data_IF_688597749619
#
_entry.id   IF_688597749619
#
_cell.length_a   1.000
_cell.length_b   1.000
_cell.length_c   1.000
_cell.angle_alpha   90.00
_cell.angle_beta   90.00
_cell.angle_gamma   90.00
#
_symmetry.space_group_name_H-M   'P 1'
#
loop_
_entity.id
_entity.type
_entity.pdbx_description
1 polymer ?
#
# COMPACT_ATOMS: atom_id res chain seq x y z
N UNK A 1 0.18 -10.16 25.98
CA UNK A 1 -0.12 -10.67 25.67
C UNK A 1 0.24 -11.79 23.97
N UNK A 2 1.02 -13.05 24.26
CA UNK A 2 0.95 -13.51 22.70
C UNK A 2 -0.12 -14.29 22.22
N UNK A 3 -0.70 -14.14 20.93
CA UNK A 3 -1.66 -15.18 20.14
C UNK A 3 -0.72 -15.82 19.55
N UNK A 4 -1.69 -17.37 19.95
CA UNK A 4 -1.15 -18.33 19.10
C UNK A 4 -2.19 -18.55 17.81
N UNK A 5 -1.78 -18.92 16.50
CA UNK A 5 -2.26 -19.14 15.16
C UNK A 5 -2.35 -20.60 15.10
N UNK A 6 -3.24 -21.11 14.44
CA UNK A 6 -3.59 -22.43 14.29
C UNK A 6 -2.41 -22.82 13.36
N UNK A 7 -1.99 -24.20 14.01
CA UNK A 7 -0.52 -25.10 13.07
C UNK A 7 -1.46 -25.33 11.80
N UNK A 8 -0.81 -24.51 10.43
CA UNK A 8 -2.02 -25.24 9.01
C UNK A 8 -1.14 -26.35 8.84
N UNK A 9 -0.98 -27.23 7.71
CA UNK A 9 -0.70 -28.95 7.44
C UNK A 9 -0.02 -28.13 6.66
N UNK A 10 0.54 -26.81 5.91
CA UNK A 10 1.25 -27.30 5.14
C UNK A 10 2.74 -26.00 5.36
N UNK A 11 3.14 -26.22 6.75
CA UNK A 11 4.25 -25.63 7.64
C UNK A 11 3.94 -24.71 8.50
N UNK A 12 5.26 -23.76 8.60
CA UNK A 12 5.52 -22.55 9.73
C UNK A 12 4.28 -21.82 8.97
N UNK A 13 3.55 -21.26 9.91
CA UNK A 13 3.02 -20.13 10.06
C UNK A 13 3.63 -18.79 9.70
N UNK A 14 3.64 -17.97 8.30
CA UNK A 14 4.21 -16.80 8.28
C UNK A 14 3.46 -15.87 7.99
N UNK A 15 3.46 -15.14 8.90
CA UNK A 15 3.09 -13.48 9.70
C UNK A 15 3.09 -12.62 8.69
N UNK A 16 2.60 -12.13 7.90
CA UNK A 16 3.72 -10.90 7.07
C UNK A 16 3.34 -9.55 7.21
N UNK A 17 1.74 -9.17 7.63
CA UNK A 17 1.06 -7.94 8.23
C UNK A 17 -0.17 -7.85 8.65
N UNK A 18 -0.62 -6.98 9.30
CA UNK A 18 -1.62 -7.09 10.08
C UNK A 18 -2.28 -5.58 10.32
N UNK A 19 -3.90 -5.58 9.92
CA UNK A 19 -4.67 -4.64 9.96
C UNK A 19 -5.87 -4.55 10.92
N UNK A 20 -6.41 -3.05 11.47
CA UNK A 20 -7.19 -2.95 12.30
C UNK A 20 -8.27 -2.39 11.76
N UNK A 21 -9.47 -3.37 12.00
CA UNK A 21 -10.80 -2.49 11.30
C UNK A 21 -11.25 -1.49 12.62
N UNK A 22 -12.07 -0.75 11.76
CA UNK A 22 -12.87 0.00 13.12
C UNK A 22 -13.51 -0.16 14.23
N UNK A 23 -13.89 -1.31 13.98
CA UNK A 23 -14.53 -1.83 15.14
C UNK A 23 -14.30 -2.83 15.95
N UNK A 24 -12.59 -2.56 16.13
CA UNK A 24 -11.66 -3.38 16.77
C UNK A 24 -11.56 -4.47 16.57
N UNK A 25 -11.70 -5.75 15.06
CA UNK A 25 -11.34 -6.72 15.27
C UNK A 25 -9.69 -6.60 14.27
N UNK A 26 -8.95 -7.80 14.50
CA UNK A 26 -7.50 -7.33 13.55
C UNK A 26 -7.67 -8.37 12.83
N UNK A 27 -6.43 -8.32 11.30
CA UNK A 27 -6.66 -9.37 10.28
C UNK A 27 -5.03 -9.16 10.18
N UNK A 28 -4.88 -10.65 10.30
CA UNK A 28 -3.50 -10.64 10.20
C UNK A 28 -3.42 -11.80 8.33
N UNK A 29 -2.08 -10.79 7.41
CA UNK A 29 -2.20 -12.07 6.61
C UNK A 29 -0.85 -13.51 7.04
N UNK A 30 -0.97 -14.45 5.85
CA UNK A 30 0.04 -15.13 6.23
C UNK A 30 0.42 -15.98 4.67
N UNK A 31 1.37 -15.28 4.79
CA UNK A 31 2.04 -14.90 3.00
C UNK A 31 1.86 -17.00 2.71
N UNK A 32 2.51 -17.63 3.20
CA UNK A 32 3.10 -19.04 2.59
C UNK A 32 2.17 -20.05 2.67
N UNK A 33 1.23 -19.80 4.20
CA UNK A 33 -0.66 -20.23 3.73
C UNK A 33 -0.91 -20.11 3.07
N UNK A 34 -1.12 -19.00 1.71
CA UNK A 34 -2.48 -18.14 1.77
C UNK A 34 -3.85 -18.22 2.29
N UNK A 35 -3.21 -17.79 3.15
CA UNK A 35 -4.23 -17.39 4.03
C UNK A 35 -4.52 -16.14 4.79
N UNK A 36 -5.65 -15.24 5.26
CA UNK A 36 -5.97 -14.42 6.22
C UNK A 36 -6.94 -14.81 7.20
N UNK A 37 -6.16 -14.60 8.62
CA UNK A 37 -7.10 -14.60 9.83
C UNK A 37 -7.72 -13.75 9.91
N UNK A 38 -8.92 -13.58 11.24
CA UNK A 38 -9.83 -13.00 11.75
C UNK A 38 -9.08 -12.35 13.33
N UNK A 39 -9.33 -11.87 14.09
CA UNK A 39 -8.92 -11.16 15.76
C UNK A 39 -9.76 -11.09 16.39
N UNK A 40 -10.36 -11.38 16.92
CA UNK A 40 -11.34 -10.60 17.72
C UNK A 40 -10.68 -10.61 18.89
N UNK A 41 -10.04 -9.26 19.58
CA UNK A 41 -9.47 -9.24 20.78
C UNK A 41 -10.34 -9.50 22.41
N UNK A 42 -11.46 -8.61 22.02
CA UNK A 42 -12.37 -8.76 23.04
C UNK A 42 -12.75 -10.07 23.78
N UNK A 43 -12.82 -11.46 22.24
CA UNK A 43 -13.04 -12.65 22.89
C UNK A 43 -11.35 -13.25 23.01
N UNK A 44 -11.21 -12.66 23.98
CA UNK A 44 -9.70 -13.44 24.54
C UNK A 44 -8.64 -13.85 23.57
N UNK A 45 -8.72 -12.78 22.56
CA UNK A 45 -7.90 -12.84 21.15
C UNK A 45 -8.33 -13.80 20.30
N UNK A 46 -9.52 -14.29 20.27
CA UNK A 46 -9.63 -15.50 19.35
C UNK A 46 -9.29 -14.95 17.75
N UNK A 47 -8.89 -16.42 17.26
CA UNK A 47 -8.23 -16.28 15.69
C UNK A 47 -9.30 -17.36 15.04
N UNK A 48 -10.12 -16.56 14.17
CA UNK A 48 -10.80 -17.69 13.20
C UNK A 48 -9.15 -17.18 11.70
N UNK A 49 -9.97 -17.88 11.01
CA UNK A 49 -9.62 -18.58 9.43
C UNK A 49 -10.65 -17.97 8.95
N UNK A 50 -9.97 -16.68 8.46
CA UNK A 50 -11.03 -15.64 7.20
C UNK A 50 -11.54 -16.63 6.05
N UNK A 51 -10.48 -16.45 5.55
CA UNK A 51 -10.18 -17.42 4.36
C UNK A 51 -8.69 -17.77 4.14
N UNK A 52 -8.93 -18.88 3.03
CA UNK A 52 -7.91 -19.91 3.08
C UNK A 52 -7.85 -19.76 0.95
N UNK A 53 -7.29 -19.36 0.32
CA UNK A 53 -7.51 -19.68 -1.23
C UNK A 53 -6.10 -19.42 -1.85
N UNK A 54 -5.86 -20.28 -3.00
CA UNK A 54 -4.12 -20.14 -3.68
C UNK A 54 -4.71 -18.53 -4.65
N UNK A 55 -5.86 -18.24 -4.49
CA UNK A 55 -6.06 -16.88 -5.65
C UNK A 55 -5.12 -15.94 -4.88
N UNK A 56 -5.46 -16.00 -3.19
CA UNK A 56 -4.45 -15.04 -2.86
C UNK A 56 -2.98 -14.88 -3.23
N UNK A 57 -2.21 -15.60 -3.85
CA UNK A 57 -0.56 -15.79 -4.39
C UNK A 57 -0.33 -15.10 -3.23
N UNK A 58 0.33 -15.41 -2.21
CA UNK A 58 1.32 -14.96 -1.13
C UNK A 58 0.63 -13.74 -0.97
N UNK A 59 -0.71 -13.39 -0.21
CA UNK A 59 -0.87 -12.61 0.76
C UNK A 59 -0.18 -11.28 1.60
N UNK A 60 0.80 -10.35 0.95
CA UNK A 60 1.69 -9.76 1.71
C UNK A 60 0.97 -8.84 2.54
N UNK A 61 0.60 -7.60 1.99
CA UNK A 61 -0.22 -6.06 2.49
C UNK A 61 -1.64 -6.59 2.58
N UNK A 62 -2.03 -5.93 3.77
CA UNK A 62 -3.38 -5.92 4.02
C UNK A 62 -3.78 -4.22 4.58
N UNK A 63 -5.21 -4.32 4.37
CA UNK A 63 -5.89 -3.11 4.70
C UNK A 63 -7.33 -2.94 5.17
N UNK A 64 -7.88 -1.91 5.62
CA UNK A 64 -9.81 -2.12 5.30
C UNK A 64 -9.70 -0.74 4.66
N UNK A 65 -10.47 -1.21 3.65
CA UNK A 65 -11.11 -0.12 2.92
C UNK A 65 -11.82 0.26 3.78
N UNK A 66 -11.78 2.14 3.64
CA UNK A 66 -12.67 3.23 4.84
C UNK A 66 -14.43 3.74 4.68
N UNK A 67 -14.51 2.73 3.64
CA UNK A 67 -15.91 3.09 3.48
C UNK A 67 -16.27 2.05 3.54
N UNK A 68 -16.23 1.16 2.97
CA UNK A 68 -16.96 -0.31 2.25
C UNK A 68 -17.06 -1.77 3.98
N UNK A 69 -15.57 -1.11 4.29
CA UNK A 69 -15.38 -1.87 5.61
C UNK A 69 -14.68 -3.28 5.05
N UNK A 70 -14.46 -3.91 3.69
CA UNK A 70 -13.58 -4.85 3.58
C UNK A 70 -12.12 -4.92 3.60
N UNK A 71 -11.87 -6.03 3.50
CA UNK A 71 -10.47 -6.02 3.58
C UNK A 71 -9.63 -6.58 2.07
N UNK A 72 -9.16 -5.25 2.00
CA UNK A 72 -7.81 -4.95 0.74
C UNK A 72 -6.82 -5.91 1.44
N UNK A 73 -6.11 -6.82 0.14
CA UNK A 73 -5.23 -7.75 0.12
C UNK A 73 -4.16 -7.41 -1.05
N UNK A 74 -2.75 -7.21 -1.26
CA UNK A 74 -1.73 -7.16 -2.31
C UNK A 74 -1.17 -8.61 -2.54
N UNK A 75 -0.93 -9.45 -3.26
CA UNK A 75 -0.28 -10.19 -3.78
C UNK A 75 1.57 -10.34 -3.80
N UNK A 76 2.06 -11.27 -3.04
CA UNK A 76 3.48 -10.51 -3.59
C UNK A 76 3.91 -11.64 -5.03
N UNK A 77 3.04 -13.11 -4.55
CA UNK A 77 3.51 -13.75 -5.78
C UNK A 77 3.17 -13.35 -7.42
N UNK A 78 2.04 -13.02 -7.55
CA UNK A 78 1.49 -12.45 -8.95
C UNK A 78 1.20 -11.20 -9.17
N UNK A 79 0.91 -9.98 -8.17
CA UNK A 79 0.89 -8.82 -8.13
C UNK A 79 -0.32 -8.02 -8.21
N UNK A 80 -1.23 -8.80 -7.63
CA UNK A 80 -2.61 -8.65 -7.63
C UNK A 80 -3.34 -8.14 -6.23
N UNK A 81 -4.20 -6.74 -6.62
CA UNK A 81 -5.05 -6.31 -5.57
C UNK A 81 -6.27 -7.35 -5.40
N UNK A 82 -6.78 -7.54 -3.97
CA UNK A 82 -7.88 -8.47 -4.10
C UNK A 82 -8.66 -7.62 -2.94
N UNK A 83 -10.04 -8.30 -3.04
CA UNK A 83 -10.71 -7.52 -2.14
C UNK A 83 -11.73 -8.26 -1.40
N UNK A 84 -11.61 -8.49 -0.21
CA UNK A 84 -11.98 -9.73 0.91
C UNK A 84 -13.60 -9.38 1.66
N UNK A 85 -14.40 -9.67 1.34
CA UNK A 85 -15.75 -9.46 2.46
C UNK A 85 -15.90 -9.81 3.88
N UNK A 86 -16.02 -8.80 4.66
CA UNK A 86 -16.22 -9.38 6.15
C UNK A 86 -16.56 -11.26 6.55
N UNK A 87 -17.46 -11.58 5.74
CA UNK A 87 -17.65 -13.08 5.69
C UNK A 87 -16.59 -13.93 4.40
N UNK A 88 -15.35 -13.71 3.89
CA UNK A 88 -14.41 -14.29 3.43
C UNK A 88 -14.39 -14.45 1.95
N UNK A 89 -15.56 -13.72 1.29
CA UNK A 89 -15.49 -13.91 0.23
C UNK A 89 -14.40 -13.16 -0.58
N UNK A 90 -14.17 -13.75 -1.87
CA UNK A 90 -12.78 -13.22 -2.77
C UNK A 90 -13.21 -12.47 -4.10
N UNK A 91 -12.99 -11.28 -4.32
CA UNK A 91 -13.11 -11.24 -5.83
C UNK A 91 -11.31 -10.13 -5.63
N UNK A 92 -11.24 -10.24 -6.81
CA UNK A 92 -9.50 -10.19 -7.97
C UNK A 92 -10.11 -8.09 -8.11
N UNK A 93 -9.91 -7.34 -7.45
CA UNK A 93 -10.12 -5.71 -8.20
C UNK A 93 -9.03 -5.45 -9.27
N UNK A 94 -7.74 -5.90 -9.22
CA UNK A 94 -7.13 -5.17 -10.06
C UNK A 94 -6.27 -6.55 -10.43
N UNK A 95 -5.53 -6.95 -11.21
CA UNK A 95 -4.41 -8.20 -11.73
C UNK A 95 -3.72 -7.73 -12.93
N UNK A 96 -2.63 -8.49 -13.17
CA UNK A 96 -1.68 -8.40 -14.24
C UNK A 96 -2.44 -9.18 -15.58
N UNK A 97 -2.74 -8.60 -16.42
CA UNK A 97 -3.53 -9.23 -17.95
C UNK A 97 -2.30 -9.95 -18.71
N UNK A 98 -2.61 -10.47 -19.58
CA UNK A 98 -1.32 -11.75 -20.56
C UNK A 98 -0.63 -10.63 -21.27
N UNK A 99 -0.96 -9.44 -21.63
CA UNK A 99 0.05 -8.41 -21.93
C UNK A 99 0.54 -7.24 -21.48
N UNK A 100 0.37 -7.37 -19.92
CA UNK A 100 0.24 -5.98 -19.06
C UNK A 100 0.98 -7.07 -17.97
N UNK A 101 2.34 -6.54 -18.10
CA UNK A 101 2.83 -6.38 -16.40
C UNK A 101 2.97 -5.19 -15.34
N UNK A 102 2.11 -5.06 -15.02
CA UNK A 102 1.98 -3.60 -14.35
C UNK A 102 2.39 -3.85 -12.58
N UNK A 103 2.19 -4.72 -12.26
CA UNK A 103 2.84 -4.90 -11.05
C UNK A 103 3.40 -6.53 -10.68
N UNK A 104 4.49 -6.20 -9.77
CA UNK A 104 5.49 -7.41 -9.83
C UNK A 104 5.22 -7.85 -8.01
N UNK A 105 6.35 -7.54 -7.55
CA UNK A 105 5.84 -7.83 -5.90
C UNK A 105 4.88 -6.88 -4.71
N UNK A 106 4.00 -6.59 -5.23
CA UNK A 106 3.12 -6.00 -4.22
C UNK A 106 2.98 -6.14 -2.67
N UNK A 107 3.73 -5.01 -1.80
CA UNK A 107 3.90 -5.75 -0.37
C UNK A 107 2.98 -4.79 0.79
N UNK A 108 2.83 -3.36 0.16
CA UNK A 108 1.60 -2.57 0.99
C UNK A 108 1.11 -2.16 0.52
N UNK A 109 -0.43 -1.99 1.00
CA UNK A 109 -1.72 -0.70 1.00
C UNK A 109 -1.96 -0.29 2.19
N UNK A 110 -2.48 1.10 1.77
CA UNK A 110 -3.64 1.89 2.61
C UNK A 110 -3.89 3.11 1.74
N UNK A 111 -4.50 3.35 2.41
CA UNK A 111 -5.54 4.06 2.13
C UNK A 111 -5.82 6.10 2.62
N UNK A 112 -5.51 7.13 1.66
CA UNK A 112 -5.97 8.11 2.14
C UNK A 112 -7.63 8.61 2.49
N UNK A 113 -8.17 9.62 2.87
CA UNK A 113 -9.14 10.17 3.85
C UNK A 113 -9.76 10.23 2.20
N UNK A 114 -9.49 10.70 0.84
CA UNK A 114 -10.35 10.28 -0.36
C UNK A 114 -10.17 8.86 -0.69
N UNK A 115 -9.92 8.24 -0.57
CA UNK A 115 -10.09 6.98 -0.42
C UNK A 115 -9.82 6.07 -1.68
N UNK A 116 -8.62 7.26 -2.06
CA UNK A 116 -7.30 6.87 -3.45
C UNK A 116 -6.70 5.69 -2.43
N UNK A 117 -6.46 4.31 -3.03
CA UNK A 117 -5.58 3.17 -2.62
C UNK A 117 -3.75 4.01 -3.66
N UNK A 118 -3.55 3.77 -2.56
CA UNK A 118 -1.60 3.35 -2.69
C UNK A 118 -1.68 1.92 -2.05
N UNK A 119 -0.51 1.56 -2.59
CA UNK A 119 0.31 0.35 -3.02
C UNK A 119 1.72 0.63 -3.60
N UNK A 120 2.69 -0.43 -2.77
CA UNK A 120 4.07 -0.75 -2.98
C UNK A 120 4.25 -1.34 -3.81
N UNK A 121 4.97 -1.42 -4.56
CA UNK A 121 5.61 -2.30 -5.45
C UNK A 121 7.08 -2.82 -5.29
N UNK A 122 7.50 -3.78 -4.55
CA UNK A 122 9.05 -4.00 -3.86
C UNK A 122 9.74 -4.08 -5.00
N UNK A 123 9.61 -4.92 -5.74
CA UNK A 123 10.59 -5.31 -7.30
C UNK A 123 10.95 -4.21 -8.29
N UNK A 124 9.91 -3.37 -8.39
CA UNK A 124 9.39 -2.40 -9.50
C UNK A 124 10.33 -1.20 -8.86
N UNK A 125 10.19 -1.14 -7.30
CA UNK A 125 10.79 0.39 -6.28
C UNK A 125 9.59 1.59 -6.93
N UNK A 126 8.81 0.90 -6.41
CA UNK A 126 7.64 2.01 -7.37
C UNK A 126 6.25 2.45 -6.24
N UNK A 127 5.48 3.30 -6.14
CA UNK A 127 4.44 3.35 -4.94
C UNK A 127 3.40 4.13 -6.34
N UNK A 128 2.54 3.06 -6.32
CA UNK A 128 1.15 3.16 -7.02
C UNK A 128 -0.10 4.11 -6.43
N UNK A 129 -0.82 4.96 -6.82
CA UNK A 129 -2.05 5.67 -6.65
C UNK A 129 -3.25 5.04 -7.39
N UNK A 130 -3.93 4.33 -7.27
CA UNK A 130 -5.23 4.02 -7.99
C UNK A 130 -6.23 5.21 -7.18
N UNK A 131 -6.95 5.92 -8.05
CA UNK A 131 -8.07 6.54 -7.82
C UNK A 131 -9.24 6.09 -7.54
N UNK A 132 -10.56 6.66 -7.04
CA UNK A 132 -11.80 6.08 -6.71
C UNK A 132 -12.41 5.71 -8.02
N UNK A 133 -12.03 6.32 -9.42
CA UNK A 133 -12.39 5.50 -10.61
C UNK A 133 -11.89 4.88 -11.48
N UNK A 134 -10.90 3.90 -10.28
CA UNK A 134 -9.96 2.54 -10.67
C UNK A 134 -9.00 3.28 -11.59
N UNK A 135 -8.43 4.94 -11.55
CA UNK A 135 -7.17 5.29 -12.58
C UNK A 135 -5.83 4.78 -11.82
N UNK A 136 -5.13 4.11 -12.04
CA UNK A 136 -3.66 3.96 -11.98
C UNK A 136 -2.78 5.17 -12.09
N UNK A 137 -1.78 5.55 -11.21
CA UNK A 137 -0.49 6.64 -11.07
C UNK A 137 0.40 6.08 -10.58
N UNK A 138 1.77 6.23 -11.12
CA UNK A 138 2.73 6.30 -10.76
C UNK A 138 3.20 7.37 -10.05
N UNK A 139 3.36 7.02 -8.82
CA UNK A 139 3.64 8.74 -7.90
C UNK A 139 4.92 8.49 -7.39
N UNK A 140 5.96 7.46 -7.31
CA UNK A 140 7.19 7.57 -6.87
C UNK A 140 8.22 6.36 -8.08
N UNK A 141 9.11 6.73 -7.92
CA UNK A 141 10.07 5.40 -8.99
C UNK A 141 10.89 5.47 -8.42
N UNK A 142 11.96 4.30 -8.99
CA UNK A 142 13.36 4.05 -8.86
C UNK A 142 13.43 4.17 -7.12
N UNK A 143 12.84 3.35 -6.14
CA UNK A 143 13.07 3.28 -5.06
C UNK A 143 13.66 2.08 -4.51
N UNK A 144 14.37 1.91 -3.42
CA UNK A 144 14.94 1.31 -2.84
C UNK A 144 14.22 -0.22 -2.83
N UNK A 145 13.40 -0.83 -3.12
CA UNK A 145 12.57 -2.18 -2.31
C UNK A 145 11.87 -1.26 -1.04
N UNK A 146 10.06 -0.81 -1.68
CA UNK A 146 9.85 0.04 -0.37
C UNK A 146 9.06 -1.02 -0.12
N UNK A 147 8.96 -1.30 1.18
CA UNK A 147 8.80 -2.78 1.98
C UNK A 147 7.56 -2.73 2.29
N UNK A 148 6.32 -1.47 2.64
CA UNK A 148 5.44 -1.43 3.04
C UNK A 148 4.75 0.21 2.74
N UNK A 149 3.84 0.56 3.39
CA UNK A 149 3.48 1.37 3.35
C UNK A 149 2.41 1.91 4.47
N UNK A 150 2.48 3.05 5.03
CA UNK A 150 1.14 3.79 5.82
C UNK A 150 0.98 5.47 5.24
N UNK A 151 -0.29 5.68 5.69
CA UNK A 151 -0.87 6.92 5.32
C UNK A 151 -1.27 7.74 6.82
N UNK A 152 -0.90 8.74 6.99
CA UNK A 152 -1.19 9.26 7.88
C UNK A 152 -2.53 10.45 7.56
N UNK A 153 -3.68 10.13 7.38
CA UNK A 153 -4.80 10.49 6.71
C UNK A 153 -5.05 12.14 6.77
N UNK A 154 -4.92 12.48 8.24
CA UNK A 154 -4.98 13.65 8.98
C UNK A 154 -4.14 14.71 8.67
N UNK A 155 -2.83 14.33 8.61
CA UNK A 155 -1.53 15.10 8.65
C UNK A 155 -1.39 15.00 6.94
N UNK A 156 -1.93 13.99 6.02
CA UNK A 156 -1.80 13.97 4.69
C UNK A 156 -0.62 13.48 4.36
N UNK A 157 0.35 12.76 4.82
CA UNK A 157 1.47 12.23 4.42
C UNK A 157 1.26 11.03 4.20
N UNK A 158 2.42 10.53 3.09
CA UNK A 158 2.65 9.00 2.93
C UNK A 158 4.09 8.70 3.79
N UNK A 159 4.04 7.35 4.14
CA UNK A 159 5.72 6.77 5.00
C UNK A 159 5.57 5.39 4.22
N UNK A 160 7.44 5.37 3.88
CA UNK A 160 7.38 4.08 3.20
C UNK A 160 8.59 3.88 3.28
N UNK A 161 8.78 2.59 4.16
CA UNK A 161 10.10 2.26 4.54
C UNK A 161 10.75 1.25 3.73
N UNK A 162 12.38 1.41 3.45
CA UNK A 162 13.15 1.02 2.60
C UNK A 162 13.24 -0.47 2.90
N UNK A 163 13.57 -1.72 2.46
CA UNK A 163 13.82 -2.96 3.34
C UNK A 163 15.47 -2.92 2.98
N UNK A 164 15.89 -2.61 2.12
CA UNK A 164 17.74 -3.42 2.32
C UNK A 164 18.50 -1.59 2.49
N UNK A 165 17.08 -0.45 2.65
CA UNK A 165 17.81 0.14 3.27
C UNK A 165 17.68 0.49 5.01
N UNK A 166 18.25 1.31 5.70
CA UNK A 166 17.80 1.10 6.95
C UNK A 166 17.30 3.00 7.09
N UNK A 167 16.68 3.11 6.02
CA UNK A 167 16.01 3.86 6.07
C UNK A 167 13.76 4.13 6.04
N UNK A 168 13.38 4.90 5.89
CA UNK A 168 12.06 5.61 5.11
C UNK A 168 11.80 6.47 4.98
N UNK A 169 10.86 7.00 3.99
CA UNK A 169 10.48 8.44 3.21
C UNK A 169 9.14 8.61 3.61
N UNK A 170 8.81 9.92 4.15
CA UNK A 170 7.68 10.67 4.63
C UNK A 170 7.83 12.07 3.49
N UNK A 171 6.83 12.04 2.92
CA UNK A 171 6.17 13.02 2.15
C UNK A 171 4.78 13.47 2.52
N UNK A 172 4.44 14.76 1.66
CA UNK A 172 3.08 15.11 1.49
C UNK A 172 2.34 14.51 0.63
N UNK A 173 1.09 14.44 0.70
CA UNK A 173 0.61 13.21 -0.60
C UNK A 173 -0.10 14.53 -1.37
N UNK A 174 -0.57 14.63 -2.47
CA UNK A 174 -0.80 15.59 -3.98
C UNK A 174 -2.40 15.18 -2.97
N UNK A 175 -3.22 16.54 -2.61
CA UNK A 175 -4.42 16.84 -2.46
C UNK A 175 -5.06 16.56 -3.69
N UNK A 176 -6.18 15.85 -4.07
CA UNK A 176 -6.97 15.34 -5.43
C UNK A 176 -7.65 17.29 -4.90
N UNK A 177 -7.23 17.90 -6.45
CA UNK A 177 -7.70 18.99 -6.91
C UNK A 177 -9.01 18.96 -7.95
N UNK A 178 -10.27 19.14 -7.68
CA UNK A 178 -11.00 18.81 -8.70
C UNK A 178 -11.16 20.11 -9.86
N UNK A 179 -9.95 19.80 -10.11
CA UNK A 179 -9.87 20.44 -11.45
C UNK A 179 -9.63 19.33 -12.77
N UNK A 180 -10.39 19.88 -13.87
CA UNK A 180 -9.77 19.12 -14.95
C UNK A 180 -8.61 19.04 -15.05
N UNK A 181 -7.79 17.91 -16.06
CA UNK A 181 -6.66 17.23 -15.93
C UNK A 181 -6.25 18.88 -17.18
N UNK A 182 -5.14 19.43 -15.98
CA UNK A 182 -3.88 20.46 -16.55
C UNK A 182 -3.53 19.35 -18.11
N UNK A 183 -3.53 19.72 -18.77
CA UNK A 183 -2.90 19.80 -20.21
C UNK A 183 -1.15 20.23 -20.27
N UNK A 184 -0.49 20.42 -19.42
CA UNK A 184 0.48 20.62 -19.21
C UNK A 184 1.79 19.44 -18.60
N UNK A 185 2.86 19.43 -18.83
CA UNK A 185 3.78 18.41 -18.27
C UNK A 185 4.36 19.35 -16.53
N UNK A 186 3.99 18.24 -15.87
CA UNK A 186 4.18 18.57 -14.43
C UNK A 186 5.80 19.41 -14.07
N UNK A 187 5.25 19.83 -13.47
CA UNK A 187 6.91 21.13 -12.87
C UNK A 187 7.41 20.20 -11.24
N UNK A 188 8.68 20.31 -10.95
CA UNK A 188 8.97 20.07 -9.85
C UNK A 188 8.43 20.77 -8.72
N UNK A 189 7.69 21.91 -9.57
CA UNK A 189 6.84 22.87 -8.36
C UNK A 189 5.75 22.58 -8.23
N UNK A 190 5.03 21.67 -8.72
CA UNK A 190 3.46 21.60 -8.23
C UNK A 190 3.92 19.99 -7.16
N UNK A 191 4.99 20.04 -6.82
CA UNK A 191 5.32 19.05 -5.52
C UNK A 191 5.97 19.71 -4.59
N UNK A 192 5.87 20.89 -4.26
CA UNK A 192 6.55 21.85 -3.60
C UNK A 192 7.83 21.74 -3.66
N UNK A 193 8.68 21.71 -4.67
CA UNK A 193 10.01 21.82 -4.66
C UNK A 193 10.44 23.41 -5.22
N UNK A 194 10.80 24.52 -3.96
CA UNK A 194 11.24 25.70 -4.48
C UNK A 194 12.21 25.84 -4.80
N UNK A 195 12.83 26.03 -5.93
CA UNK A 195 13.82 26.31 -6.97
C UNK A 195 15.23 27.10 -5.18
N UNK A 196 16.51 26.80 -5.23
CA UNK A 196 17.50 27.71 -4.78
C UNK A 196 17.12 28.86 -5.59
N UNK A 197 17.20 30.48 -4.64
CA UNK A 197 17.68 31.63 -4.89
C UNK A 197 18.51 31.62 -6.21
N UNK A 198 18.45 32.81 -7.36
CA UNK A 198 19.96 32.52 -8.16
C UNK A 198 20.98 33.00 -7.24
N UNK A 199 21.99 32.80 -7.68
CA UNK A 199 23.37 32.80 -7.10
C UNK A 199 23.53 34.48 -7.19
N UNK A 200 23.69 35.55 -6.49
CA UNK A 200 24.40 36.87 -6.71
C UNK A 200 25.46 36.23 -8.06
N UNK A 201 24.98 37.37 -9.08
CA UNK A 201 26.20 37.37 -9.70
C UNK A 201 27.50 37.95 -9.78
N UNK A 202 28.28 37.25 -10.11
CA UNK A 202 29.59 38.13 -9.71
C UNK A 202 29.51 39.34 -10.48
N UNK A 203 30.14 40.38 -9.17
CA UNK A 203 30.55 41.58 -9.99
C UNK A 203 31.81 41.98 -10.63
N UNK A 204 31.32 42.02 -12.09
CA UNK A 204 32.50 42.25 -13.12
C UNK A 204 33.37 43.55 -12.92
N UNK A 205 34.37 43.61 -12.25
CA UNK A 205 35.23 44.72 -12.57
C UNK A 205 35.04 44.84 -14.28
N UNK A 206 34.53 46.15 -13.85
CA UNK A 206 34.73 47.40 -15.18
C UNK A 206 36.45 48.32 -15.54
N UNK A 207 36.71 48.10 -16.22
CA UNK A 207 38.28 48.57 -16.13
C UNK A 207 37.55 50.32 -16.57
#
# INVERSE_FOLDING_TARGET
>A
TTISFPSQAHGQVSLTDVAASPTGLLYASDQTANSIYRITPSDNHRVDLLIHDDRLAGPAGIAIHPKTNHLIAVSWEKGKILEITPDGQLSELEANGFFTSRFQNLSGVDFDQWGNMYVSDFTKGKIWRMTRDHRFQVIAEYLPAPADIGIDRANNLILVPYHYMHAAEMNGLETPSGGKPKDGKRTLADYGFIPPPPKPGQEGTKK
#
